data_IF_582959454422
#
_entry.id   IF_582959454422
#
_cell.length_a   1.000
_cell.length_b   1.000
_cell.length_c   1.000
_cell.angle_alpha   90.00
_cell.angle_beta   90.00
_cell.angle_gamma   90.00
#
_symmetry.space_group_name_H-M   'P 1'
#
loop_
_entity.id
_entity.type
_entity.pdbx_description
1 polymer ?
#
# COMPACT_ATOMS: atom_id res chain seq x y z
N UNK A 1 2.63 8.29 -10.11
CA UNK A 1 1.78 7.56 -10.29
C UNK A 1 0.55 8.50 -11.72
N UNK A 2 -0.21 8.45 -12.64
CA UNK A 2 -1.35 8.72 -12.95
C UNK A 2 -2.57 8.12 -12.28
N UNK A 3 -3.55 8.85 -12.31
CA UNK A 3 -4.73 8.25 -11.09
C UNK A 3 -5.70 7.17 -12.12
N UNK A 4 -5.71 7.08 -13.57
CA UNK A 4 -6.11 6.59 -14.38
C UNK A 4 -5.17 4.99 -14.46
N UNK A 5 -3.86 5.02 -14.50
CA UNK A 5 -2.96 3.86 -14.02
C UNK A 5 -2.93 3.46 -12.59
N UNK A 6 -3.49 4.10 -11.56
CA UNK A 6 -3.87 3.77 -9.82
C UNK A 6 -5.26 3.06 -10.07
N UNK A 7 -6.16 3.44 -10.76
CA UNK A 7 -7.24 2.87 -11.08
C UNK A 7 -7.63 1.23 -11.80
N UNK A 8 -6.73 1.15 -13.14
CA UNK A 8 -6.27 0.36 -13.46
C UNK A 8 -5.75 -0.89 -12.90
N UNK A 9 -4.88 -0.35 -11.92
CA UNK A 9 -4.00 -1.75 -10.48
C UNK A 9 -4.52 -2.11 -9.82
N UNK A 10 -5.67 -1.23 -9.00
CA UNK A 10 -6.53 -1.30 -8.15
C UNK A 10 -7.63 -3.08 -8.39
N UNK A 11 -8.15 -2.19 -9.86
CA UNK A 11 -9.06 -3.17 -10.25
C UNK A 11 -8.44 -4.73 -10.72
N UNK A 12 -7.21 -5.11 -10.67
CA UNK A 12 -6.62 -6.08 -10.56
C UNK A 12 -6.83 -7.12 -9.59
N UNK A 13 -6.60 -8.45 -10.08
CA UNK A 13 -6.93 -9.51 -8.46
C UNK A 13 -5.63 -9.27 -8.01
N UNK A 14 -5.76 -9.59 -6.50
CA UNK A 14 -4.81 -9.24 -5.81
C UNK A 14 -3.71 -9.39 -5.93
N UNK A 15 -3.27 -11.07 -6.36
CA UNK A 15 -2.14 -11.51 -6.63
C UNK A 15 -1.33 -10.65 -7.96
N UNK A 16 -1.91 -9.84 -8.60
CA UNK A 16 -1.77 -9.00 -9.42
C UNK A 16 -1.19 -8.01 -9.35
N UNK A 17 -1.81 -7.17 -8.01
CA UNK A 17 -1.58 -5.71 -7.42
C UNK A 17 -0.28 -6.36 -5.79
N UNK A 18 0.01 -7.04 -5.84
CA UNK A 18 1.01 -7.94 -4.94
C UNK A 18 2.24 -7.81 -6.16
N UNK A 19 1.90 -8.59 -7.80
CA UNK A 19 3.34 -8.88 -8.30
C UNK A 19 3.52 -7.29 -8.37
N UNK A 20 2.70 -6.24 -8.85
CA UNK A 20 2.88 -4.74 -9.48
C UNK A 20 3.76 -4.46 -7.82
N UNK A 21 3.59 -4.56 -6.79
CA UNK A 21 3.84 -3.86 -5.49
C UNK A 21 5.31 -4.12 -5.84
N UNK A 22 5.56 -5.54 -5.93
CA UNK A 22 7.14 -6.22 -5.73
C UNK A 22 8.25 -5.56 -7.00
N UNK A 23 7.25 -5.67 -8.16
CA UNK A 23 8.25 -4.96 -8.90
C UNK A 23 8.36 -3.27 -9.08
N UNK A 24 7.75 -2.76 -8.43
CA UNK A 24 7.71 -1.18 -8.23
C UNK A 24 8.67 -1.05 -7.12
N UNK A 25 8.47 -1.31 -6.23
CA UNK A 25 9.69 -1.61 -5.06
C UNK A 25 11.13 -2.03 -5.03
N UNK A 26 10.76 -2.92 -5.43
CA UNK A 26 12.58 -3.44 -6.74
C UNK A 26 13.00 -2.79 -7.32
N UNK A 27 12.25 -2.10 -8.34
CA UNK A 27 12.42 -0.98 -9.33
C UNK A 27 13.60 0.32 -8.48
N UNK A 28 12.93 0.84 -7.78
CA UNK A 28 12.67 2.11 -7.35
C UNK A 28 13.52 2.39 -5.91
N UNK A 29 13.59 0.79 -5.05
CA UNK A 29 14.21 0.54 -4.04
C UNK A 29 13.90 0.99 -2.83
N UNK A 30 12.29 2.33 -3.05
CA UNK A 30 11.63 2.49 -2.36
C UNK A 30 9.79 2.23 -1.79
N UNK A 31 9.58 2.03 -0.47
CA UNK A 31 8.07 1.89 0.19
C UNK A 31 7.59 2.94 0.14
N UNK A 32 6.28 3.12 0.58
CA UNK A 32 5.58 3.98 1.21
C UNK A 32 4.67 3.54 1.96
N UNK A 33 4.48 4.55 3.62
CA UNK A 33 3.72 4.21 4.74
C UNK A 33 3.22 5.64 4.88
N UNK A 34 2.01 4.75 5.44
CA UNK A 34 0.91 6.42 6.28
C UNK A 34 1.75 6.46 7.61
N UNK A 35 1.55 7.91 8.13
CA UNK A 35 1.98 8.06 8.92
C UNK A 35 1.51 9.20 9.77
N UNK A 36 1.06 9.40 11.08
CA UNK A 36 1.22 10.36 11.74
C UNK A 36 1.94 11.29 12.80
N UNK A 37 1.50 11.82 13.94
CA UNK A 37 2.16 12.23 15.40
C UNK A 37 2.74 11.32 16.31
N UNK A 38 2.21 9.89 15.78
CA UNK A 38 2.49 8.99 16.79
C UNK A 38 3.57 7.90 15.91
N UNK A 39 3.47 7.83 14.78
CA UNK A 39 4.44 6.80 13.83
C UNK A 39 4.43 6.44 13.13
N UNK A 40 4.39 5.21 12.16
CA UNK A 40 3.56 4.90 11.08
C UNK A 40 2.38 3.95 11.64
N UNK A 41 1.43 3.71 10.31
CA UNK A 41 0.09 3.04 10.43
C UNK A 41 0.66 1.51 10.66
N UNK A 42 -0.03 1.31 11.81
CA UNK A 42 -0.14 -0.51 11.84
C UNK A 42 -1.32 -0.55 11.89
N UNK A 43 -1.71 -2.13 11.50
CA UNK A 43 -3.42 -2.56 11.35
C UNK A 43 -3.41 -3.83 12.02
N UNK A 44 -4.19 -3.80 12.80
CA UNK A 44 -4.46 -5.17 14.07
C UNK A 44 -5.15 -6.50 13.42
N UNK A 45 -4.26 -7.43 13.06
CA UNK A 45 -4.44 -8.69 12.43
C UNK A 45 -5.77 -9.31 13.89
N UNK A 46 -7.24 -8.81 13.10
CA UNK A 46 -7.58 -9.85 14.46
C UNK A 46 -7.78 -11.09 14.79
N UNK A 47 -7.07 -12.39 14.18
CA UNK A 47 -6.47 -13.95 14.40
C UNK A 47 -5.66 -13.62 15.35
N UNK A 48 -4.45 -13.08 15.07
CA UNK A 48 -3.45 -13.29 16.11
C UNK A 48 -2.44 -12.07 16.74
N UNK A 49 -3.05 -11.16 17.25
CA UNK A 49 -2.84 -10.31 18.13
C UNK A 49 -1.35 -9.45 17.50
N UNK A 50 -1.05 -9.41 16.00
CA UNK A 50 -0.05 -9.19 15.49
C UNK A 50 -0.31 -7.81 14.76
N UNK A 51 0.13 -7.02 15.11
CA UNK A 51 0.39 -5.76 13.97
C UNK A 51 1.23 -5.27 13.01
N UNK A 52 0.87 -5.19 11.71
CA UNK A 52 1.10 -4.95 10.90
C UNK A 52 0.98 -3.83 9.71
N UNK A 53 2.39 -3.66 9.29
CA UNK A 53 2.76 -2.32 8.48
C UNK A 53 2.18 -2.26 7.17
N UNK A 54 1.23 -1.63 7.24
CA UNK A 54 0.57 -0.95 5.89
C UNK A 54 1.57 -0.52 4.90
N UNK A 55 2.05 -1.20 3.77
CA UNK A 55 2.88 -0.49 2.66
C UNK A 55 2.80 -0.36 1.25
N UNK A 56 3.03 0.50 0.70
CA UNK A 56 2.28 0.82 -0.78
C UNK A 56 3.75 0.85 -1.83
N UNK A 57 3.50 0.97 -2.79
CA UNK A 57 4.71 1.03 -3.81
C UNK A 57 5.07 2.78 -4.56
N UNK A 58 4.03 3.48 -3.66
CA UNK A 58 3.93 4.93 -4.78
C UNK A 58 3.24 5.62 -3.38
N UNK A 59 3.27 7.08 -3.33
CA UNK A 59 2.09 7.74 -2.29
C UNK A 59 0.77 7.46 -2.86
N UNK A 60 0.34 7.96 -3.99
CA UNK A 60 -0.86 7.25 -4.81
C UNK A 60 -1.95 6.38 -3.67
N UNK A 61 -1.05 5.10 -3.54
CA UNK A 61 -1.76 4.24 -3.24
C UNK A 61 -2.25 4.38 -1.58
N UNK A 62 -1.08 5.00 -0.99
CA UNK A 62 -1.56 5.51 0.17
C UNK A 62 -2.27 6.87 0.67
N UNK A 63 -2.06 7.28 -0.24
CA UNK A 63 -3.45 8.51 -0.08
C UNK A 63 -4.90 7.72 -0.37
N UNK A 64 -5.69 6.81 -1.34
CA UNK A 64 -6.48 5.87 -1.82
C UNK A 64 -6.54 5.47 -0.54
N UNK A 65 -5.74 4.33 0.09
CA UNK A 65 -6.47 4.02 1.12
C UNK A 65 -6.19 4.57 2.55
N UNK A 66 -5.66 5.90 2.67
CA UNK A 66 -5.91 7.08 3.80
C UNK A 66 -7.87 7.13 3.52
N UNK A 67 -8.64 7.39 2.26
CA UNK A 67 -9.54 8.18 2.05
C UNK A 67 -10.85 6.06 1.94
N UNK A 68 -9.94 5.26 1.97
CA UNK A 68 -10.85 4.08 1.57
C UNK A 68 -11.08 3.31 2.62
N UNK A 69 -9.32 3.00 3.07
CA UNK A 69 -9.20 1.62 4.17
C UNK A 69 -9.87 1.45 5.75
#
# INVERSE_FOLDING_TARGET
MTQKQLEEILAKKPESRYKYFIKTVVAEEEIWGLADEEGWLLLEDGDDDTDVLAVFPDPEFAAVFREKG
#
